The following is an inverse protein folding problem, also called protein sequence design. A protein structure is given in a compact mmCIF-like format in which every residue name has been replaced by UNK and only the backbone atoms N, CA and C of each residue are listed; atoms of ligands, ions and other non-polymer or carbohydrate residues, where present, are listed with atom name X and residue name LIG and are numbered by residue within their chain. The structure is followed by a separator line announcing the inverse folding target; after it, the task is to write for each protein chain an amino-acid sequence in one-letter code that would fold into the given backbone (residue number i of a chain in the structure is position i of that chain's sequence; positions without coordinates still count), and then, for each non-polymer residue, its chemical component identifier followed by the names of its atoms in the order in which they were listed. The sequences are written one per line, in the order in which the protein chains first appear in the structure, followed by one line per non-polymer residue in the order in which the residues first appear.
data_IF_907364732292
#
_entry.id   IF_907364732292
#
_cell.length_a   1.000
_cell.length_b   1.000
_cell.length_c   1.000
_cell.angle_alpha   90.00
_cell.angle_beta   90.00
_cell.angle_gamma   90.00
#
_symmetry.space_group_name_H-M   'P 1'
#
loop_
_entity.id
_entity.type
_entity.pdbx_description
1 polymer ?
#
# COMPACT_ATOMS: atom_id res chain seq x y z
N UNK A 1 0.11 11.50 -0.42
CA UNK A 1 1.76 11.66 -0.73
C UNK A 1 2.07 11.75 -2.24
N UNK A 2 1.81 13.01 -3.24
CA UNK A 2 1.61 12.62 -4.74
C UNK A 2 2.53 11.78 -5.31
N UNK A 3 4.38 12.32 -4.42
CA UNK A 3 5.54 12.32 -4.69
C UNK A 3 5.77 11.04 -4.67
N UNK A 4 4.87 10.07 -4.02
CA UNK A 4 5.75 8.77 -3.37
C UNK A 4 4.78 7.69 -4.29
N UNK A 5 5.88 7.43 -5.41
CA UNK A 5 5.50 6.21 -6.46
C UNK A 5 5.18 4.91 -5.87
N UNK A 6 6.05 4.36 -5.01
CA UNK A 6 6.08 2.80 -4.50
C UNK A 6 6.38 2.81 -2.90
N UNK A 7 5.99 1.91 -2.49
CA UNK A 7 5.81 1.53 -1.03
C UNK A 7 7.59 0.96 -0.73
N UNK A 8 8.38 0.95 0.21
CA UNK A 8 9.80 0.53 0.65
C UNK A 8 9.60 -0.31 0.58
N UNK A 9 10.90 -1.39 -0.03
CA UNK A 9 11.05 -2.81 0.09
C UNK A 9 10.62 -3.55 2.03
N UNK A 10 11.09 -2.71 2.84
CA UNK A 10 11.67 -3.13 3.85
C UNK A 10 10.17 -3.27 4.67
N UNK A 11 9.16 -2.65 4.01
CA UNK A 11 7.51 -2.68 4.65
C UNK A 11 7.47 -4.12 4.79
N UNK A 12 7.57 -5.05 3.70
CA UNK A 12 7.55 -6.56 3.81
C UNK A 12 7.95 -7.28 4.53
N UNK A 13 9.13 -6.72 5.69
CA UNK A 13 9.51 -7.01 6.98
C UNK A 13 9.07 -6.89 8.12
N UNK A 14 7.84 -5.56 8.26
CA UNK A 14 7.30 -5.01 9.05
C UNK A 14 6.15 -6.34 9.50
N UNK A 15 6.13 -7.62 9.65
CA UNK A 15 5.43 -8.61 10.59
C UNK A 15 4.39 -8.08 11.21
N UNK A 16 4.63 -7.33 11.90
CA UNK A 16 3.94 -6.91 13.10
C UNK A 16 3.07 -6.09 12.91
N UNK A 17 2.93 -5.74 11.37
CA UNK A 17 2.19 -4.10 11.39
C UNK A 17 0.49 -4.70 11.00
N UNK A 18 -0.57 -4.28 11.72
CA UNK A 18 -2.10 -4.50 11.83
C UNK A 18 -2.85 -3.39 11.03
N UNK A 19 -1.99 -2.33 10.27
CA UNK A 19 -3.16 -1.41 9.55
C UNK A 19 -2.08 -0.84 8.89
N UNK A 20 -2.58 -0.52 7.60
CA UNK A 20 -1.63 0.38 7.02
C UNK A 20 -2.83 1.34 6.11
N UNK A 21 -2.75 2.67 6.52
CA UNK A 21 -3.72 3.62 5.77
C UNK A 21 -2.86 4.49 4.51
N UNK A 22 -3.75 4.79 2.97
CA UNK A 22 -2.92 4.98 2.34
C UNK A 22 -4.44 6.14 1.68
N UNK A 23 -3.89 7.21 1.87
CA UNK A 23 -4.73 8.73 2.03
C UNK A 23 -4.17 9.48 0.86
N UNK A 24 -4.78 10.34 -0.09
CA UNK A 24 -4.63 11.21 -1.10
C UNK A 24 -3.29 10.63 -2.03
N UNK A 25 -4.10 9.42 -2.61
CA UNK A 25 -3.19 9.55 -3.48
C UNK A 25 -3.68 8.53 -4.67
N UNK A 26 -3.12 8.49 -6.07
CA UNK A 26 -3.35 8.65 -7.37
C UNK A 26 -4.24 7.07 -7.38
N UNK A 27 -5.25 6.97 -8.14
CA UNK A 27 -5.44 5.46 -8.24
C UNK A 27 -4.52 4.37 -8.79
N UNK A 28 -3.40 5.03 -9.31
CA UNK A 28 -2.31 3.96 -9.91
C UNK A 28 -1.75 3.80 -9.07
N UNK A 29 -1.73 4.11 -8.01
CA UNK A 29 -0.95 3.95 -6.41
C UNK A 29 -1.78 2.47 -5.86
N UNK A 30 -2.85 2.96 -5.43
CA UNK A 30 -3.85 1.90 -5.14
C UNK A 30 -3.82 0.67 -6.06
N UNK A 31 -3.84 0.07 -7.54
CA UNK A 31 -4.05 -0.60 -8.15
C UNK A 31 -2.55 -1.54 -8.02
N UNK A 32 -1.60 -0.63 -7.87
CA UNK A 32 -0.23 -1.59 -7.66
C UNK A 32 -0.34 -2.53 -6.05
N UNK A 33 -1.31 -1.90 -5.25
CA UNK A 33 -1.22 -2.26 -3.80
C UNK A 33 -2.50 -3.73 -3.57
N UNK A 34 -3.27 -3.81 -4.69
CA UNK A 34 -4.21 -4.62 -4.77
C UNK A 34 -4.01 -5.59 -5.36
N UNK A 35 -4.54 -7.29 -5.04
CA UNK A 35 -4.19 -8.49 -5.62
C UNK A 35 -3.67 -8.87 -7.07
N UNK A 36 -2.24 -8.94 -6.98
CA UNK A 36 -1.85 -8.95 -8.57
C UNK A 36 -1.02 -7.91 -9.17
N UNK A 37 -0.73 -6.27 -8.22
CA UNK A 37 -0.31 -5.37 -8.58
C UNK A 37 0.92 -5.48 -8.26
N UNK A 38 1.88 -4.83 -8.89
CA UNK A 38 3.22 -5.07 -8.77
C UNK A 38 4.10 -4.85 -7.00
N UNK A 39 3.04 -4.53 -6.53
CA UNK A 39 3.86 -3.74 -4.83
C UNK A 39 2.48 -4.61 -3.69
N UNK A 40 2.10 -5.56 -4.15
CA UNK A 40 1.11 -6.26 -3.18
C UNK A 40 1.49 -7.09 -2.63
N UNK A 41 2.75 -8.03 -2.44
CA UNK A 41 3.60 -8.24 -1.61
C UNK A 41 4.67 -7.97 -0.93
N UNK A 42 4.09 -6.48 -0.57
CA UNK A 42 4.57 -5.29 0.38
C UNK A 42 3.57 -5.59 1.33
N UNK A 43 2.24 -6.02 1.08
CA UNK A 43 1.46 -5.32 1.97
C UNK A 43 0.34 -7.08 2.51
N UNK A 44 0.78 -7.81 1.52
CA UNK A 44 -0.18 -8.90 1.74
C UNK A 44 -0.09 -9.50 3.05
N UNK A 45 0.95 -9.27 4.08
CA UNK A 45 0.51 -9.80 5.87
C UNK A 45 -0.27 -8.77 6.26
N UNK A 46 -0.62 -7.45 5.78
CA UNK A 46 -1.26 -6.68 6.95
C UNK A 46 -2.67 -6.78 6.66
N UNK A 47 -3.37 -6.97 7.69
CA UNK A 47 -4.50 -7.46 8.25
C UNK A 47 -5.37 -6.07 7.43
N UNK A 48 -5.48 -5.17 7.51
CA UNK A 48 -5.98 -3.92 7.82
C UNK A 48 -5.49 -3.17 6.07
N UNK A 49 -6.37 -3.01 5.01
CA UNK A 49 -5.23 -1.94 4.08
C UNK A 49 -6.82 -0.82 4.05
N UNK A 50 -6.56 0.51 4.53
CA UNK A 50 -7.82 1.57 4.61
C UNK A 50 -6.98 2.51 3.14
N UNK A 51 -8.07 2.77 2.12
CA UNK A 51 -7.55 3.84 1.21
C UNK A 51 -8.78 4.85 1.38
N UNK A 52 -8.44 6.06 1.50
CA UNK A 52 -9.11 6.81 1.64
C UNK A 52 -8.38 8.14 0.46
N UNK A 53 -9.51 9.25 0.21
CA UNK A 53 -9.35 10.57 -1.02
C UNK A 53 -8.27 9.94 -1.71
N UNK A 54 -8.50 8.78 -2.76
CA UNK A 54 -7.93 8.30 -3.89
C UNK A 54 -8.62 9.08 -5.06
N UNK A 55 -8.03 9.70 -5.73
CA UNK A 55 -8.07 10.03 -6.98
C UNK A 55 -7.83 9.53 -8.29
#
# INVERSE_FOLDING_TARGET
CPSLKMLPEGLSSITTLKELKIESMPKAFKERLEKGGEDFYKVEHVPSIIFQNIW
#
